data_IF_974553420313
#
_entry.id   IF_974553420313
#
_cell.length_a   1.000
_cell.length_b   1.000
_cell.length_c   1.000
_cell.angle_alpha   90.00
_cell.angle_beta   90.00
_cell.angle_gamma   90.00
#
_symmetry.space_group_name_H-M   'P 1'
#
loop_
_entity.id
_entity.type
_entity.pdbx_description
1 polymer ?
#
# COMPACT_ATOMS: atom_id res chain seq x y z
N UNK A 1 -3.32 -7.88 -8.08
CA UNK A 1 -4.34 -7.09 -8.15
C UNK A 1 -4.81 -7.62 -9.38
N UNK A 2 -6.17 -7.27 -9.74
CA UNK A 2 -7.27 -7.94 -10.72
C UNK A 2 -7.76 -6.39 -11.24
N UNK A 3 -8.07 -5.94 -12.31
CA UNK A 3 -8.99 -5.28 -13.38
C UNK A 3 -9.85 -5.61 -13.80
N UNK A 4 -11.29 -5.34 -13.92
CA UNK A 4 -12.13 -5.11 -14.54
C UNK A 4 -12.93 -4.42 -15.16
N UNK A 5 -13.88 -4.74 -16.16
CA UNK A 5 -14.67 -3.71 -16.95
C UNK A 5 -13.97 -2.58 -17.92
N UNK A 6 -12.91 -2.66 -18.22
CA UNK A 6 -11.70 -1.93 -19.05
C UNK A 6 -10.83 -1.12 -18.47
N UNK A 7 -10.60 -1.23 -16.89
CA UNK A 7 -10.20 -0.44 -16.08
C UNK A 7 -11.05 0.60 -15.12
N UNK A 8 -12.38 0.44 -15.78
CA UNK A 8 -13.05 0.65 -14.57
C UNK A 8 -13.09 0.51 -12.84
N UNK A 9 -12.67 -0.63 -12.81
CA UNK A 9 -12.13 -1.20 -11.35
C UNK A 9 -10.79 -2.21 -11.32
N UNK A 10 -10.49 -1.72 -9.72
CA UNK A 10 -9.31 -2.29 -9.33
C UNK A 10 -9.84 -2.89 -8.50
N UNK A 11 -9.04 -4.35 -7.73
CA UNK A 11 -9.04 -5.04 -6.57
C UNK A 11 -7.89 -5.22 -6.58
N UNK A 12 -7.28 -4.65 -5.04
CA UNK A 12 -6.09 -4.88 -4.28
C UNK A 12 -6.51 -5.49 -3.18
N UNK A 13 -5.74 -6.46 -2.72
CA UNK A 13 -5.94 -7.51 -1.78
C UNK A 13 -4.97 -7.22 -0.70
N UNK A 14 -3.75 -6.49 -1.55
CA UNK A 14 -2.70 -6.10 -0.58
C UNK A 14 -2.75 -4.48 0.11
N UNK A 15 -2.50 -4.09 1.05
CA UNK A 15 -2.14 -2.92 1.95
C UNK A 15 -0.54 -2.36 1.10
N UNK A 16 -0.95 -1.76 -0.64
CA UNK A 16 0.87 -1.57 -0.92
C UNK A 16 0.97 0.14 -0.12
N UNK A 17 -0.31 0.71 0.18
CA UNK A 17 -0.12 2.39 0.59
C UNK A 17 0.23 2.46 2.12
N UNK A 18 0.34 1.18 2.54
CA UNK A 18 0.98 0.94 4.45
C UNK A 18 2.19 2.02 4.17
N UNK A 19 2.46 2.13 5.50
CA UNK A 19 3.75 3.42 5.90
C UNK A 19 4.38 2.38 6.29
N UNK A 20 6.22 2.67 6.53
CA UNK A 20 6.75 1.71 6.82
C UNK A 20 6.37 1.23 7.93
N UNK A 21 6.06 2.03 8.80
CA UNK A 21 5.75 1.21 10.26
C UNK A 21 4.32 1.12 10.61
N UNK A 22 3.39 0.89 9.70
CA UNK A 22 2.04 0.36 9.93
C UNK A 22 2.20 -1.08 10.38
N UNK A 23 2.75 -2.15 9.90
CA UNK A 23 2.74 -3.25 10.03
C UNK A 23 3.44 -3.69 11.58
N UNK A 24 4.79 -2.48 12.00
CA UNK A 24 5.31 -2.93 13.47
C UNK A 24 4.39 -2.15 14.50
N UNK A 25 3.66 -1.36 13.93
CA UNK A 25 3.04 -0.83 15.18
C UNK A 25 1.37 -1.97 15.13
N UNK A 26 1.06 -2.41 14.19
CA UNK A 26 0.30 -3.67 14.51
C UNK A 26 0.29 -4.91 14.82
N UNK A 27 1.96 -5.07 15.12
CA UNK A 27 2.59 -5.87 15.41
C UNK A 27 2.49 -6.07 17.28
N UNK A 28 3.30 -4.54 17.52
CA UNK A 28 3.79 -4.31 18.86
C UNK A 28 1.89 -4.44 19.66
N UNK A 29 1.33 -3.51 19.17
CA UNK A 29 0.03 -3.57 19.88
C UNK A 29 -0.71 -4.74 20.13
N UNK A 30 -0.56 -5.49 19.02
CA UNK A 30 -1.13 -7.07 19.11
C UNK A 30 -0.18 -7.94 19.97
N UNK A 31 0.81 -7.56 20.13
CA UNK A 31 1.66 -8.08 21.35
C UNK A 31 1.55 -7.84 22.82
N UNK A 32 0.87 -6.72 22.69
CA UNK A 32 0.98 -6.31 24.22
C UNK A 32 -0.63 -6.59 24.67
N UNK A 33 -1.38 -7.05 23.72
CA UNK A 33 -2.69 -7.95 24.25
C UNK A 33 -2.42 -9.34 24.27
N UNK A 34 -0.82 -9.66 24.29
CA UNK A 34 -0.55 -11.04 24.53
C UNK A 34 -1.21 -11.92 23.50
N UNK A 35 -2.02 -11.67 22.17
CA UNK A 35 -2.05 -12.23 21.32
C UNK A 35 -1.37 -13.65 20.76
N UNK A 36 -2.12 -14.61 20.41
CA UNK A 36 -0.77 -15.55 19.58
C UNK A 36 -0.85 -15.24 18.36
N UNK A 37 0.53 -13.97 17.80
CA UNK A 37 0.85 -13.54 16.41
C UNK A 37 1.91 -13.76 16.42
N UNK A 38 2.13 -14.43 14.95
CA UNK A 38 3.71 -13.99 14.23
C UNK A 38 4.02 -12.95 13.89
N UNK A 39 5.45 -12.69 14.07
CA UNK A 39 6.67 -11.66 13.23
C UNK A 39 5.63 -11.38 12.03
N UNK A 40 5.67 -10.06 11.58
CA UNK A 40 5.46 -10.14 9.88
C UNK A 40 6.29 -10.35 9.13
N UNK A 41 6.05 -11.32 8.34
CA UNK A 41 7.14 -12.07 7.38
C UNK A 41 7.93 -11.34 6.36
N UNK A 42 9.49 -11.39 6.59
CA UNK A 42 10.37 -10.26 5.57
C UNK A 42 10.30 -9.05 5.27
N UNK A 43 9.81 -8.66 6.71
CA UNK A 43 9.38 -7.03 7.12
C UNK A 43 10.90 -6.44 8.16
N UNK A 44 11.38 -7.16 8.62
CA UNK A 44 12.21 -6.83 9.41
C UNK A 44 13.45 -7.06 8.94
N UNK A 45 14.53 -6.02 9.38
CA UNK A 45 15.57 -6.48 8.40
C UNK A 45 16.32 -7.67 9.88
N UNK A 46 16.97 -9.12 9.28
CA UNK A 46 17.38 -10.38 10.39
C UNK A 46 16.38 -10.83 10.93
N UNK A 47 14.84 -10.87 10.49
CA UNK A 47 13.79 -11.22 11.36
C UNK A 47 13.54 -10.45 12.51
N UNK A 48 14.38 -9.58 12.98
CA UNK A 48 14.27 -8.88 14.10
C UNK A 48 13.51 -7.24 14.73
N UNK A 49 12.92 -7.32 15.07
CA UNK A 49 11.53 -6.17 15.26
C UNK A 49 12.39 -5.12 15.81
N UNK A 50 13.89 -5.18 16.82
CA UNK A 50 14.77 -4.18 17.08
C UNK A 50 15.29 -3.43 16.14
N UNK A 51 15.42 -3.91 14.61
CA UNK A 51 16.33 -3.83 13.88
C UNK A 51 15.32 -2.40 13.04
N UNK A 52 14.11 -2.90 12.95
CA UNK A 52 13.51 -1.81 12.45
C UNK A 52 13.06 -2.38 10.95
N UNK A 53 11.82 -1.74 9.76
CA UNK A 53 11.45 -2.54 8.78
C UNK A 53 12.38 -2.21 7.38
N UNK A 54 11.90 -3.30 6.69
CA UNK A 54 12.70 -2.91 5.38
C UNK A 54 11.66 -2.95 4.41
N UNK A 55 11.36 -1.71 3.92
CA UNK A 55 11.16 -1.21 2.87
C UNK A 55 11.34 -1.81 1.68
N UNK A 56 10.20 -2.83 0.92
CA UNK A 56 10.46 -3.02 -0.68
C UNK A 56 9.15 -2.84 -0.96
N UNK A 57 8.29 -2.84 -0.75
CA UNK A 57 6.74 -2.17 -1.78
C UNK A 57 6.64 -0.84 -2.35
N UNK A 58 7.35 0.01 -1.25
CA UNK A 58 7.07 1.43 -1.51
C UNK A 58 7.26 1.70 -3.07
N UNK A 59 8.37 1.72 -4.31
CA UNK A 59 8.39 1.78 -4.98
C UNK A 59 7.35 1.63 -6.24
N UNK A 60 7.11 0.14 -6.18
CA UNK A 60 5.48 -0.47 -6.49
C UNK A 60 4.18 0.76 -6.19
N UNK A 61 4.39 0.67 -5.50
CA UNK A 61 3.35 1.56 -4.78
C UNK A 61 2.90 2.64 -5.30
N UNK A 62 4.14 3.57 -5.29
CA UNK A 62 3.97 4.92 -5.93
C UNK A 62 3.60 4.70 -7.54
N UNK A 63 4.48 3.50 -8.56
CA UNK A 63 3.85 3.28 -9.59
C UNK A 63 2.75 3.11 -9.72
N UNK A 64 2.01 2.24 -9.33
CA UNK A 64 0.54 1.86 -9.03
C UNK A 64 -0.76 3.14 -9.54
N UNK A 65 -0.14 3.95 -7.98
CA UNK A 65 -0.96 5.53 -8.04
C UNK A 65 -0.88 6.34 -8.89
N UNK A 66 -0.23 6.40 -9.42
CA UNK A 66 0.33 7.25 -10.57
C UNK A 66 -0.07 6.88 -12.07
N UNK A 67 0.08 5.42 -12.33
CA UNK A 67 -0.25 5.09 -13.46
C UNK A 67 -2.03 5.10 -13.15
N UNK A 68 -2.61 4.60 -12.04
CA UNK A 68 -3.88 3.98 -12.08
C UNK A 68 -4.56 5.68 -11.86
N UNK A 69 -4.19 7.03 -11.90
CA UNK A 69 -4.45 8.60 -11.88
C UNK A 69 -4.67 9.03 -13.28
N UNK A 70 -3.44 8.91 -13.82
CA UNK A 70 -2.66 9.11 -15.39
C UNK A 70 -3.21 8.31 -16.18
N UNK A 71 -3.49 7.25 -16.27
CA UNK A 71 -4.19 6.51 -17.07
C UNK A 71 -5.79 5.72 -16.96
N UNK A 72 -6.03 5.62 -16.25
CA UNK A 72 -7.28 5.12 -15.90
C UNK A 72 -8.40 6.37 -15.03
N UNK A 73 -7.80 7.28 -14.72
CA UNK A 73 -8.84 8.06 -13.93
C UNK A 73 -8.68 9.53 -15.20
N UNK A 74 -7.86 10.06 -15.22
CA UNK A 74 -7.45 11.59 -15.95
C UNK A 74 -7.82 11.13 -17.54
N UNK A 75 -6.79 10.21 -18.27
CA UNK A 75 -7.16 10.09 -19.17
C UNK A 75 -8.54 9.16 -19.95
N UNK A 76 -9.35 9.01 -19.29
CA UNK A 76 -11.00 8.48 -19.21
C UNK A 76 -11.79 9.48 -18.79
N UNK A 77 -11.75 10.79 -18.33
CA UNK A 77 -12.59 11.28 -17.60
C UNK A 77 -11.37 12.71 -17.73
N UNK A 78 -11.33 13.47 -19.34
CA UNK A 78 -10.74 14.57 -19.34
C UNK A 78 -10.87 15.82 -18.03
N UNK A 79 -10.55 16.62 -17.16
CA UNK A 79 -11.53 17.56 -16.75
C UNK A 79 -10.48 19.24 -17.43
N UNK A 80 -11.29 20.36 -17.89
CA UNK A 80 -10.83 21.50 -18.19
C UNK A 80 -10.48 22.31 -16.97
N UNK A 81 -9.02 22.27 -16.93
CA UNK A 81 -8.85 23.13 -15.63
C UNK A 81 -9.34 24.63 -15.46
N UNK A 82 -9.87 25.06 -16.10
CA UNK A 82 -10.85 26.31 -16.17
C UNK A 82 -11.97 26.35 -15.58
N UNK A 83 -12.13 24.85 -15.28
CA UNK A 83 -13.85 24.62 -14.51
C UNK A 83 -13.42 24.26 -13.68
N UNK A 84 -12.37 24.33 -13.19
CA UNK A 84 -11.88 23.79 -11.40
C UNK A 84 -11.61 25.10 -10.60
N UNK A 85 -12.62 25.81 -10.24
CA UNK A 85 -12.65 27.24 -9.68
C UNK A 85 -13.65 27.55 -8.52
#
# INVERSE_FOLDING_TARGET
MVMARGGREFFVTGHSEYSPSTLDTEYRRDLDKRLPIEKPRNYYLNDDPAQGPLVRWRAHANLFFSNWLNYFVYQETPYNINEIG
#
